data_IF_635612166759
#
_entry.id   IF_635612166759
#
_cell.length_a   1.000
_cell.length_b   1.000
_cell.length_c   1.000
_cell.angle_alpha   90.00
_cell.angle_beta   90.00
_cell.angle_gamma   90.00
#
_symmetry.space_group_name_H-M   'P 1'
#
loop_
_entity.id
_entity.type
_entity.pdbx_description
1 polymer ?
#
# COMPACT_ATOMS: atom_id res chain seq x y z
N UNK A 1 13.43 -5.98 27.37
CA UNK A 1 13.38 -6.05 26.23
C UNK A 1 15.06 -5.55 25.63
N UNK A 2 15.79 -6.08 25.34
CA UNK A 2 17.19 -5.13 24.51
C UNK A 2 16.27 -4.55 23.26
N UNK A 3 16.38 -3.40 22.26
CA UNK A 3 15.63 -3.14 21.33
C UNK A 3 17.67 -3.16 20.45
N UNK A 4 17.25 -3.53 19.30
CA UNK A 4 18.68 -3.77 18.56
C UNK A 4 18.17 -2.79 17.17
N UNK A 5 16.89 -1.87 17.59
CA UNK A 5 16.52 -1.04 16.40
C UNK A 5 17.75 0.29 16.33
N UNK A 6 17.69 0.54 15.34
CA UNK A 6 19.10 1.76 15.23
C UNK A 6 18.09 2.50 14.53
N UNK A 7 18.08 3.92 14.95
CA UNK A 7 17.40 5.28 14.51
C UNK A 7 17.77 5.35 12.69
N UNK A 8 16.75 5.41 11.50
CA UNK A 8 17.44 5.28 10.47
C UNK A 8 17.41 7.12 10.37
N UNK A 9 18.59 6.96 10.06
CA UNK A 9 18.79 8.76 9.47
C UNK A 9 19.09 8.54 7.71
N UNK A 10 19.09 10.12 7.40
CA UNK A 10 19.09 10.44 6.08
C UNK A 10 20.38 10.07 5.64
N UNK A 11 21.58 8.96 5.60
CA UNK A 11 22.56 8.86 5.65
C UNK A 11 22.28 7.14 5.21
N UNK A 12 21.70 6.89 6.49
CA UNK A 12 21.69 5.25 6.35
C UNK A 12 20.18 5.21 5.28
N UNK A 13 19.05 5.72 5.62
CA UNK A 13 18.38 6.06 4.33
C UNK A 13 18.83 5.65 3.15
N UNK A 14 19.27 6.77 2.78
CA UNK A 14 20.22 6.88 1.61
C UNK A 14 20.85 5.41 1.02
N UNK A 15 21.80 5.11 1.85
CA UNK A 15 22.65 3.52 1.94
C UNK A 15 21.69 2.38 1.74
N UNK A 16 20.76 2.35 2.29
CA UNK A 16 19.12 1.30 1.94
C UNK A 16 19.11 1.28 0.79
N UNK A 17 18.02 2.78 0.15
CA UNK A 17 17.91 2.75 -0.48
C UNK A 17 18.99 2.35 -2.33
N UNK A 18 20.11 2.95 -1.86
CA UNK A 18 21.06 2.41 -2.85
C UNK A 18 21.78 0.79 -2.67
N UNK A 19 21.71 0.04 -1.89
CA UNK A 19 21.77 -1.10 -1.84
C UNK A 19 20.76 -2.20 -1.47
N UNK A 20 19.39 -1.76 -1.71
CA UNK A 20 18.22 -2.38 -2.09
C UNK A 20 17.79 -2.43 -3.39
N UNK A 21 16.43 -2.39 -4.07
CA UNK A 21 16.10 -2.00 -5.32
C UNK A 21 16.62 -0.57 -5.60
N UNK A 22 17.34 -0.03 -6.50
CA UNK A 22 17.11 1.07 -6.88
C UNK A 22 16.11 1.83 -7.71
N UNK A 23 15.22 2.81 -7.86
CA UNK A 23 13.92 2.88 -8.57
C UNK A 23 14.56 3.25 -9.99
N UNK A 24 13.71 2.57 -11.21
CA UNK A 24 14.20 2.84 -11.57
C UNK A 24 14.07 3.94 -12.60
N UNK A 25 14.06 4.61 -14.10
CA UNK A 25 14.02 5.77 -14.87
C UNK A 25 12.44 5.91 -14.61
N UNK A 26 11.24 4.97 -15.10
CA UNK A 26 10.15 5.46 -14.62
C UNK A 26 9.75 5.91 -13.38
N UNK A 27 10.34 4.64 -12.17
CA UNK A 27 9.66 5.58 -10.95
C UNK A 27 10.21 6.75 -10.18
N UNK A 28 11.55 7.21 -11.24
CA UNK A 28 12.10 8.41 -10.62
C UNK A 28 11.41 9.38 -11.49
N UNK A 29 11.01 8.98 -12.77
CA UNK A 29 10.17 10.18 -13.28
C UNK A 29 9.10 10.48 -13.02
N UNK A 30 8.09 9.74 -12.34
CA UNK A 30 6.74 9.39 -11.69
C UNK A 30 7.11 10.91 -10.43
N UNK A 31 8.03 9.87 -9.58
CA UNK A 31 8.55 10.75 -8.22
C UNK A 31 8.46 12.11 -8.64
N UNK A 32 9.33 12.85 -9.65
CA UNK A 32 9.39 13.96 -9.93
C UNK A 32 8.47 14.75 -10.43
N UNK A 33 7.42 14.02 -11.60
CA UNK A 33 6.53 14.27 -11.71
C UNK A 33 5.49 14.96 -10.91
N UNK A 34 5.04 14.12 -9.73
CA UNK A 34 4.42 14.07 -9.02
C UNK A 34 4.48 15.14 -7.84
N UNK A 35 5.61 15.04 -7.20
CA UNK A 35 6.35 16.30 -6.83
C UNK A 35 6.47 18.08 -7.09
N UNK A 36 6.65 17.71 -8.65
CA UNK A 36 6.54 19.16 -9.45
C UNK A 36 4.64 19.74 -9.81
N UNK A 37 4.05 18.70 -10.15
CA UNK A 37 2.35 18.24 -10.28
C UNK A 37 1.29 18.97 -9.12
N UNK A 38 2.35 18.00 -7.94
CA UNK A 38 1.46 17.94 -6.55
C UNK A 38 2.11 18.28 -5.33
N UNK A 39 3.08 19.40 -5.58
CA UNK A 39 3.99 19.74 -3.86
C UNK A 39 3.61 19.37 -2.63
N UNK A 40 2.02 20.01 -2.54
CA UNK A 40 1.27 19.89 -1.15
C UNK A 40 1.42 18.58 -0.81
N UNK A 41 1.29 17.40 -1.92
CA UNK A 41 0.49 15.92 -1.72
C UNK A 41 1.48 15.11 -2.12
N UNK A 42 2.72 15.29 -2.17
CA UNK A 42 4.17 14.81 -3.07
C UNK A 42 4.51 13.67 -2.10
N UNK A 43 4.41 14.08 -0.47
CA UNK A 43 4.49 13.15 0.67
C UNK A 43 3.66 11.92 0.63
N UNK A 44 2.17 11.82 -0.07
CA UNK A 44 1.12 10.92 -0.15
C UNK A 44 1.86 10.05 -0.68
N UNK A 45 2.84 9.85 -1.45
CA UNK A 45 3.91 9.04 -2.50
C UNK A 45 4.30 7.80 -1.37
N UNK A 46 4.17 6.28 -1.65
CA UNK A 46 5.27 5.62 -0.98
C UNK A 46 6.64 5.24 -1.58
N UNK A 47 7.16 5.27 -0.09
CA UNK A 47 8.98 5.64 -0.13
C UNK A 47 9.55 4.81 -1.40
N UNK A 48 10.51 4.90 -2.11
CA UNK A 48 11.91 4.07 -2.90
C UNK A 48 11.46 2.40 -2.45
N UNK A 49 11.94 2.48 -0.99
CA UNK A 49 12.02 1.27 -0.01
C UNK A 49 11.04 0.09 -0.17
N UNK A 50 10.07 1.08 0.22
CA UNK A 50 8.70 0.32 -0.13
C UNK A 50 7.87 0.19 -1.01
N UNK A 51 7.95 0.97 -2.33
CA UNK A 51 7.89 0.34 -3.86
C UNK A 51 8.41 -0.95 -3.90
N UNK A 52 9.93 -1.11 -3.79
CA UNK A 52 10.64 -2.29 -4.07
C UNK A 52 10.02 -3.17 -3.16
N UNK A 53 10.18 -2.94 -1.87
CA UNK A 53 9.27 -4.45 -1.03
C UNK A 53 8.28 -4.83 -1.60
N UNK A 54 7.25 -3.57 -2.13
CA UNK A 54 6.05 -4.28 -2.58
C UNK A 54 5.95 -5.37 -3.84
N UNK A 55 6.91 -4.41 -4.81
CA UNK A 55 7.24 -5.83 -5.89
C UNK A 55 7.86 -6.84 -5.58
N UNK A 56 8.39 -7.20 -4.51
CA UNK A 56 9.37 -8.27 -3.85
C UNK A 56 8.13 -9.16 -2.92
N UNK A 57 7.41 -8.27 -2.33
CA UNK A 57 6.46 -9.04 -1.55
C UNK A 57 5.56 -9.79 -2.71
N UNK A 58 5.19 -9.40 -3.99
CA UNK A 58 4.16 -9.55 -4.57
C UNK A 58 4.85 -10.68 -5.58
N UNK A 59 5.79 -10.67 -5.88
CA UNK A 59 6.75 -11.88 -6.26
C UNK A 59 6.60 -13.32 -5.45
N UNK A 60 6.75 -12.86 -3.86
CA UNK A 60 7.10 -14.23 -3.15
C UNK A 60 6.08 -14.83 -2.86
N UNK A 61 4.66 -13.92 -2.70
CA UNK A 61 3.68 -14.54 -2.64
C UNK A 61 2.84 -15.14 -4.19
N UNK A 62 3.47 -15.24 -5.56
CA UNK A 62 3.00 -15.45 -6.41
C UNK A 62 1.69 -14.61 -6.96
N UNK A 63 1.24 -13.80 -6.06
CA UNK A 63 -0.12 -12.44 -5.81
C UNK A 63 -0.63 -12.92 -7.79
N UNK A 64 -1.73 -13.61 -7.90
CA UNK A 64 -2.39 -13.46 -8.93
C UNK A 64 -3.52 -12.70 -8.95
N UNK A 65 -4.39 -12.70 -7.70
CA UNK A 65 -5.51 -11.13 -7.68
C UNK A 65 -5.16 -10.53 -6.62
N UNK A 66 -5.02 -9.50 -7.02
CA UNK A 66 -4.51 -8.18 -6.06
C UNK A 66 -5.78 -6.81 -5.80
N UNK A 67 -5.48 -6.26 -4.80
CA UNK A 67 -6.92 -5.07 -4.56
C UNK A 67 -5.52 -4.15 -4.24
N UNK A 68 -5.79 -2.72 -4.32
CA UNK A 68 -5.37 -1.60 -3.69
C UNK A 68 -6.43 -0.26 -3.36
N UNK A 69 -6.17 -0.11 -2.03
CA UNK A 69 -7.03 1.47 -1.85
C UNK A 69 -6.40 2.74 -1.59
N UNK A 70 -6.48 3.37 -2.11
CA UNK A 70 -5.79 4.41 -2.52
C UNK A 70 -4.77 4.23 -3.46
N UNK A 71 -4.87 4.85 -4.68
CA UNK A 71 -3.86 4.51 -5.39
C UNK A 71 -2.75 5.84 -6.00
N UNK A 72 -3.71 7.54 -5.39
CA UNK A 72 -2.86 8.25 -5.81
C UNK A 72 -1.82 8.99 -7.41
N UNK A 73 -0.90 8.97 -7.54
CA UNK A 73 -0.31 8.93 -8.70
C UNK A 73 0.09 7.48 -9.47
N UNK A 74 0.07 6.26 -8.55
CA UNK A 74 0.12 5.46 -9.14
C UNK A 74 1.85 4.55 -8.55
N UNK A 75 2.61 5.10 -7.73
CA UNK A 75 3.45 4.24 -7.61
C UNK A 75 3.88 2.99 -7.07
N UNK A 76 2.85 3.10 -5.79
CA UNK A 76 2.71 1.39 -5.13
C UNK A 76 1.78 0.11 -6.21
N UNK A 77 0.83 0.81 -6.65
CA UNK A 77 0.36 0.01 -7.66
C UNK A 77 1.30 -0.16 -9.40
N UNK A 78 2.04 0.28 -9.77
CA UNK A 78 3.50 -0.05 -10.88
C UNK A 78 4.26 -0.70 -9.68
N UNK A 79 4.17 -0.69 -8.65
CA UNK A 79 5.36 -1.39 -7.97
C UNK A 79 4.68 -2.97 -7.39
N UNK A 80 2.93 -2.96 -7.27
CA UNK A 80 2.59 -4.25 -7.34
C UNK A 80 2.52 -4.99 -8.61
N UNK A 81 1.85 -4.24 -9.69
CA UNK A 81 1.63 -4.76 -11.10
C UNK A 81 3.06 -4.95 -11.76
N UNK A 82 3.95 -4.78 -11.50
CA UNK A 82 5.76 -5.33 -11.65
C UNK A 82 5.78 -6.52 -11.09
N UNK A 83 5.24 -7.09 -9.75
CA UNK A 83 5.80 -8.00 -9.14
C UNK A 83 4.46 -8.83 -9.62
N UNK A 84 3.44 -9.14 -10.33
CA UNK A 84 2.33 -9.75 -10.84
C UNK A 84 3.11 -10.51 -11.42
N UNK A 85 2.87 -12.46 -11.83
CA UNK A 85 3.11 -13.74 -12.52
C UNK A 85 1.84 -12.81 -13.83
N UNK A 86 2.53 -13.33 -15.18
CA UNK A 86 1.37 -13.12 -16.20
C UNK A 86 0.08 -14.15 -16.39
N UNK A 87 -1.01 -13.20 -16.35
CA UNK A 87 -2.46 -13.17 -16.09
C UNK A 87 -2.62 -12.21 -14.89
N UNK A 88 -1.91 -12.19 -13.60
CA UNK A 88 -2.30 -11.18 -12.61
C UNK A 88 -2.74 -10.07 -12.95
N UNK A 89 -3.35 -10.10 -12.00
CA UNK A 89 -4.32 -8.52 -12.16
C UNK A 89 -4.13 -7.96 -10.76
N UNK A 90 -4.32 -6.22 -10.83
CA UNK A 90 -4.26 -5.08 -9.42
C UNK A 90 -5.93 -4.61 -9.69
N UNK A 91 -6.41 -5.06 -8.65
CA UNK A 91 -7.60 -3.62 -9.09
C UNK A 91 -7.57 -2.78 -7.99
N UNK A 92 -7.09 -1.44 -8.43
CA UNK A 92 -7.38 -0.04 -7.79
C UNK A 92 -8.12 0.68 -7.29
N UNK A 93 -8.26 1.17 -6.32
CA UNK A 93 -9.78 2.12 -5.94
C UNK A 93 -9.56 3.72 -5.75
N UNK A 94 -9.69 4.93 -6.05
CA UNK A 94 -9.43 6.14 -6.06
C UNK A 94 -11.00 6.82 -6.05
N UNK A 95 -10.60 7.76 -5.59
CA UNK A 95 -11.55 8.96 -5.75
C UNK A 95 -11.19 10.05 -6.52
N UNK A 96 -9.71 10.02 -6.98
CA UNK A 96 -9.44 11.04 -7.67
C UNK A 96 -9.04 10.43 -9.08
N UNK A 97 -9.79 11.14 -9.91
CA UNK A 97 -9.69 11.52 -11.78
C UNK A 97 -8.39 12.16 -12.12
N UNK A 98 -8.02 13.17 -11.13
CA UNK A 98 -6.73 14.18 -11.47
C UNK A 98 -5.65 13.29 -10.94
N UNK A 99 -5.27 12.88 -9.99
CA UNK A 99 -4.30 11.79 -9.22
C UNK A 99 -3.96 11.08 -10.37
N UNK A 100 -4.96 9.86 -10.57
CA UNK A 100 -5.03 9.00 -11.07
C UNK A 100 -4.64 9.19 -12.68
N UNK A 101 -5.11 10.14 -13.01
CA UNK A 101 -4.40 10.62 -14.91
C UNK A 101 -2.53 10.78 -14.79
N UNK A 102 -2.06 10.64 -14.34
CA UNK A 102 -0.52 10.61 -13.64
C UNK A 102 -0.28 9.08 -13.88
N UNK A 103 -1.47 8.58 -13.16
CA UNK A 103 -1.05 7.28 -12.56
C UNK A 103 -0.99 6.44 -13.96
N UNK A 104 -2.44 6.61 -14.78
CA UNK A 104 -2.16 5.75 -16.03
C UNK A 104 -1.31 5.56 -17.07
N UNK A 105 -0.73 7.37 -17.14
CA UNK A 105 0.04 7.45 -18.13
C UNK A 105 1.83 6.42 -17.54
N UNK A 106 2.18 6.57 -16.63
CA UNK A 106 3.38 5.60 -15.91
C UNK A 106 3.08 4.16 -16.12
N UNK A 107 1.70 3.74 -15.54
CA UNK A 107 1.43 2.23 -16.17
C UNK A 107 1.51 1.58 -17.77
N UNK A 108 1.13 2.97 -18.16
CA UNK A 108 1.37 2.40 -19.75
C UNK A 108 2.92 2.61 -20.15
N UNK A 109 3.58 3.83 -20.16
CA UNK A 109 4.87 3.33 -19.65
C UNK A 109 5.41 2.08 -19.37
N UNK A 110 5.33 1.96 -18.39
CA UNK A 110 5.53 0.90 -17.97
C UNK A 110 5.34 -0.52 -18.48
N UNK A 111 4.60 -0.50 -19.11
CA UNK A 111 4.04 -1.40 -20.03
C UNK A 111 3.14 -2.90 -18.73
N UNK A 112 2.47 -1.97 -17.91
CA UNK A 112 1.77 -2.57 -16.98
C UNK A 112 0.18 -2.12 -16.63
N UNK A 113 0.11 -1.42 -17.66
CA UNK A 113 -1.37 -0.83 -18.16
C UNK A 113 -2.87 -2.13 -18.14
N UNK A 114 -2.27 -3.50 -18.72
CA UNK A 114 -3.41 -4.47 -19.09
C UNK A 114 -3.48 -5.25 -17.65
N UNK A 115 -2.51 -5.01 -16.77
CA UNK A 115 -2.62 -5.58 -15.53
C UNK A 115 -3.70 -4.86 -14.37
N UNK A 116 -4.32 -3.77 -14.75
CA UNK A 116 -4.75 -2.94 -13.58
C UNK A 116 -5.70 -2.57 -13.95
N UNK A 117 -6.58 -2.98 -13.21
CA UNK A 117 -8.24 -2.37 -13.43
C UNK A 117 -8.08 -1.19 -12.05
N UNK A 118 -8.72 0.45 -12.64
CA UNK A 118 -9.11 1.64 -11.78
C UNK A 118 -10.41 1.80 -11.80
N UNK A 119 -10.80 1.85 -10.45
CA UNK A 119 -12.86 2.11 -9.67
C UNK A 119 -12.04 2.93 -9.31
N UNK A 120 -12.72 4.58 -9.74
CA UNK A 120 -13.17 5.78 -9.36
C UNK A 120 -14.16 5.73 -8.65
N UNK A 121 -13.85 6.03 -7.04
CA UNK A 121 -15.02 6.51 -6.19
C UNK A 121 -15.00 5.97 -5.00
N UNK A 122 -15.69 6.20 -3.97
CA UNK A 122 -15.70 5.82 -2.82
C UNK A 122 -15.77 4.66 -2.35
N UNK A 123 -14.06 3.86 -1.96
CA UNK A 123 -13.51 2.60 -1.14
C UNK A 123 -14.59 1.86 -0.31
N UNK A 124 -15.17 2.67 0.13
CA UNK A 124 -16.13 1.87 0.58
C UNK A 124 -17.63 1.05 -0.08
N UNK A 125 -17.59 1.89 -0.77
CA UNK A 125 -19.03 1.67 -1.97
C UNK A 125 -18.19 0.64 -2.71
N UNK A 126 -17.16 0.95 -4.16
CA UNK A 126 -16.99 0.21 -4.54
C UNK A 126 -16.42 -0.94 -4.13
N UNK A 127 -15.65 -1.36 -3.28
CA UNK A 127 -15.43 -2.47 -2.55
C UNK A 127 -16.50 -3.75 -2.17
N UNK A 128 -17.77 -3.39 -2.05
CA UNK A 128 -18.52 -3.83 -1.91
C UNK A 128 -19.21 -4.50 -3.32
N UNK A 129 -19.04 -4.11 -4.44
CA UNK A 129 -18.78 -4.69 -5.43
C UNK A 129 -18.06 -5.80 -6.17
N UNK A 130 -16.79 -6.01 -4.99
CA UNK A 130 -16.13 -6.84 -5.71
C UNK A 130 -16.55 -8.59 -4.96
N UNK A 131 -16.30 -9.57 -5.69
CA UNK A 131 -16.82 -11.01 -5.34
C UNK A 131 -16.58 -11.30 -4.10
N UNK A 132 -17.86 -11.82 -3.57
CA UNK A 132 -17.67 -12.26 -2.06
C UNK A 132 -17.18 -13.41 -1.27
N UNK A 133 -17.15 -14.43 -2.49
CA UNK A 133 -15.62 -15.52 -2.29
C UNK A 133 -14.44 -14.85 -2.14
N UNK A 134 -13.75 -16.03 -1.11
CA UNK A 134 -12.29 -15.51 -0.94
C UNK A 134 -11.25 -15.79 -2.50
N UNK A 135 -10.86 -15.38 -2.85
CA UNK A 135 -10.22 -14.99 -4.31
C UNK A 135 -9.20 -13.99 -4.42
N UNK A 136 -8.85 -13.16 -3.31
CA UNK A 136 -7.78 -12.05 -3.02
C UNK A 136 -6.84 -12.87 -2.75
N UNK A 137 -5.08 -12.62 -3.28
CA UNK A 137 -4.17 -13.13 -2.59
C UNK A 137 -3.60 -11.93 -2.16
N UNK A 138 -3.46 -10.89 -2.44
CA UNK A 138 -3.25 -9.98 -1.74
C UNK A 138 -4.08 -8.32 -1.76
N UNK A 139 -3.37 -7.41 -0.63
CA UNK A 139 -4.60 -5.77 -0.73
C UNK A 139 -3.54 -5.48 -0.07
N UNK A 140 -3.26 -4.22 -0.81
CA UNK A 140 -2.46 -2.98 0.00
C UNK A 140 -3.90 -1.84 0.70
N UNK A 141 -3.80 -1.57 1.94
CA UNK A 141 -4.48 -0.61 2.11
C UNK A 141 -3.54 1.29 2.09
N UNK A 142 -4.16 1.95 1.50
CA UNK A 142 -2.72 3.11 1.97
C UNK A 142 -3.97 4.51 1.66
N UNK A 143 -5.21 4.58 2.09
CA UNK A 143 -6.07 5.75 2.09
C UNK A 143 -6.56 6.71 2.69
N UNK A 144 -7.53 7.45 3.24
CA UNK A 144 -8.04 7.90 3.77
C UNK A 144 -8.15 6.93 5.43
N UNK A 145 -7.25 7.45 6.71
CA UNK A 145 -7.07 6.94 8.10
C UNK A 145 -8.46 6.24 8.53
N UNK A 146 -9.42 7.55 8.39
CA UNK A 146 -11.14 7.00 9.09
C UNK A 146 -11.93 5.46 8.01
N UNK A 147 -11.23 5.86 7.18
CA UNK A 147 -11.65 4.21 6.32
C UNK A 147 -10.91 2.99 6.73
N UNK A 148 -9.93 2.53 7.30
CA UNK A 148 -9.39 1.83 7.33
C UNK A 148 -10.21 0.73 7.74
N UNK A 149 -11.07 0.84 8.87
CA UNK A 149 -11.95 -0.03 9.37
C UNK A 149 -12.80 -0.89 8.54
N UNK A 150 -13.61 0.22 7.43
CA UNK A 150 -14.10 -0.44 6.32
C UNK A 150 -13.58 -1.02 5.18
N UNK A 151 -12.43 -0.56 5.07
CA UNK A 151 -11.49 -1.11 4.02
C UNK A 151 -11.31 -2.60 4.36
N UNK A 152 -10.88 -2.96 5.90
CA UNK A 152 -10.73 -4.23 6.29
C UNK A 152 -11.59 -4.89 6.48
N UNK A 153 -12.70 -4.25 6.80
CA UNK A 153 -14.35 -5.15 7.28
C UNK A 153 -14.45 -5.83 5.39
N UNK A 154 -14.07 -5.48 4.22
CA UNK A 154 -14.51 -5.42 3.68
C UNK A 154 -13.51 -6.58 3.06
N UNK A 155 -12.39 -6.22 2.71
CA UNK A 155 -11.10 -7.10 2.21
C UNK A 155 -11.14 -8.40 3.28
N UNK A 156 -11.09 -8.94 4.57
CA UNK A 156 -10.87 -9.98 5.21
C UNK A 156 -11.53 -10.90 4.72
N UNK A 157 -12.92 -11.19 4.28
CA UNK A 157 -13.48 -11.91 4.23
C UNK A 157 -13.56 -12.29 2.34
N UNK A 158 -12.60 -11.80 1.78
CA UNK A 158 -12.78 -11.83 0.62
C UNK A 158 -10.99 -11.79 0.10
N UNK A 159 -9.99 -12.24 1.00
CA UNK A 159 -8.84 -12.73 1.19
C UNK A 159 -8.94 -14.75 1.31
N UNK A 160 -7.99 -15.15 0.37
CA UNK A 160 -7.85 -16.02 0.63
C UNK A 160 -6.81 -16.97 2.15
N UNK A 161 -7.34 -18.27 2.43
CA UNK A 161 -6.00 -18.39 3.49
C UNK A 161 -4.77 -18.52 3.17
N UNK A 162 -4.03 -17.67 3.45
CA UNK A 162 -2.30 -17.54 3.52
C UNK A 162 -2.21 -16.19 2.62
N UNK A 163 -3.29 -15.54 1.95
CA UNK A 163 -3.46 -14.52 1.43
C UNK A 163 -3.04 -13.14 2.48
N UNK A 164 -2.43 -12.05 2.20
CA UNK A 164 -1.69 -11.01 2.69
C UNK A 164 -2.39 -9.49 2.63
N UNK A 165 -2.78 -8.88 3.65
CA UNK A 165 -3.27 -7.68 3.79
C UNK A 165 -2.10 -6.50 4.21
N UNK A 166 -1.25 -5.72 3.46
CA UNK A 166 -0.35 -4.82 3.52
C UNK A 166 -0.83 -3.59 3.88
N UNK A 167 -0.74 -2.87 5.31
CA UNK A 167 -1.54 -1.64 6.11
C UNK A 167 -0.28 -0.63 5.97
N UNK A 168 -0.36 0.70 5.01
CA UNK A 168 0.81 1.24 5.44
C UNK A 168 0.24 2.53 6.47
N UNK A 169 1.10 3.90 6.87
CA UNK A 169 1.08 4.68 7.48
C UNK A 169 0.51 4.31 9.37
N UNK A 170 1.01 3.12 9.82
CA UNK A 170 0.45 2.64 10.59
C UNK A 170 1.05 2.65 12.05
N UNK A 171 2.46 3.76 12.17
CA UNK A 171 3.35 4.47 13.38
C UNK A 171 2.77 6.23 13.05
N UNK A 172 1.93 6.61 11.58
CA UNK A 172 1.59 8.08 11.66
C UNK A 172 3.19 8.74 12.60
N UNK A 173 3.83 8.78 12.24
CA UNK A 173 5.59 9.39 12.67
C UNK A 173 5.63 9.67 14.09
N UNK A 174 5.34 7.93 14.17
CA UNK A 174 5.01 7.94 15.97
C UNK A 174 3.86 8.30 16.43
N UNK A 175 2.92 9.37 16.24
CA UNK A 175 2.07 9.90 16.94
C UNK A 175 0.86 9.11 17.34
N UNK A 176 0.88 7.71 16.74
CA UNK A 176 -0.08 6.38 17.84
C UNK A 176 0.42 6.18 18.72
N UNK A 177 1.68 6.52 19.61
CA UNK A 177 2.21 6.45 20.76
C UNK A 177 1.23 7.88 21.43
N UNK A 178 0.74 8.65 21.18
CA UNK A 178 0.18 9.74 21.55
C UNK A 178 -0.48 10.61 20.68
N UNK A 179 -1.75 9.79 20.28
CA UNK A 179 -2.58 10.80 19.03
C UNK A 179 -2.93 12.38 19.36
N UNK A 180 -2.58 13.23 18.36
CA UNK A 180 -2.97 14.17 18.14
C UNK A 180 -4.50 14.87 17.74
N UNK A 181 -4.22 14.00 16.84
CA UNK A 181 -5.89 14.38 15.73
C UNK A 181 -6.51 13.42 15.86
N UNK A 182 -7.21 13.46 14.37
CA UNK A 182 -8.45 12.64 14.63
C UNK A 182 -8.16 11.09 13.48
N UNK A 183 -7.15 11.46 12.79
CA UNK A 183 -6.20 10.14 12.16
C UNK A 183 -5.40 9.52 12.83
N UNK A 184 -4.59 10.39 13.90
CA UNK A 184 -3.87 9.07 14.56
C UNK A 184 -4.90 8.51 15.78
N UNK A 185 -5.83 8.89 16.06
CA UNK A 185 -6.46 8.21 16.77
C UNK A 185 -7.12 7.13 16.25
N UNK A 186 -7.68 7.15 15.01
CA UNK A 186 -8.12 6.27 14.07
C UNK A 186 -7.27 5.46 13.74
N UNK A 187 -5.69 5.57 13.34
CA UNK A 187 -4.83 4.51 13.14
C UNK A 187 -4.52 3.52 14.33
N UNK A 188 -4.60 5.02 15.64
CA UNK A 188 -4.07 3.43 16.65
C UNK A 188 -5.60 2.94 17.09
N UNK A 189 -6.55 3.36 16.80
CA UNK A 189 -7.36 2.34 17.11
C UNK A 189 -7.44 0.98 16.43
N UNK A 190 -7.45 1.44 14.98
CA UNK A 190 -7.05 0.24 13.71
C UNK A 190 -6.12 -1.16 14.06
N UNK A 191 -5.00 -0.16 15.09
CA UNK A 191 -4.01 -1.52 15.23
C UNK A 191 -4.63 -2.33 16.06
N UNK A 192 -5.08 -1.75 17.70
CA UNK A 192 -5.79 -2.68 17.81
C UNK A 192 -6.98 -3.80 17.83
N UNK A 193 -7.45 -3.47 16.84
CA UNK A 193 -8.37 -3.30 16.00
C UNK A 193 -7.54 -4.94 15.19
N UNK A 194 -7.10 -4.94 14.64
CA UNK A 194 -6.19 -5.37 13.77
C UNK A 194 -5.28 -6.45 14.69
N UNK A 195 -5.05 -6.20 15.83
CA UNK A 195 -4.05 -6.96 16.54
C UNK A 195 -5.02 -8.35 17.16
N UNK A 196 -6.60 -7.72 17.71
CA UNK A 196 -7.27 -8.55 18.07
C UNK A 196 -8.00 -9.78 17.02
N UNK A 197 -7.80 -9.15 15.94
CA UNK A 197 -8.68 -9.89 14.79
C UNK A 197 -8.38 -11.44 14.68
N UNK A 198 -8.91 -12.06 14.98
CA UNK A 198 -8.73 -13.88 14.91
C UNK A 198 -8.19 -14.07 14.22
N UNK A 199 -8.64 -13.73 12.71
CA UNK A 199 -8.71 -14.32 11.42
C UNK A 199 -7.68 -14.23 10.64
N UNK A 200 -6.79 -13.37 11.31
CA UNK A 200 -5.35 -12.96 10.76
C UNK A 200 -4.13 -13.14 11.42
N UNK A 201 -2.87 -13.37 11.06
CA UNK A 201 -1.76 -13.39 11.78
C UNK A 201 -1.14 -11.95 11.38
N UNK A 202 -0.57 -11.11 12.08
CA UNK A 202 -0.23 -9.49 11.61
C UNK A 202 1.24 -9.74 12.30
N UNK A 203 1.89 -8.93 11.40
CA UNK A 203 3.56 -8.19 12.13
C UNK A 203 3.36 -6.88 11.48
N UNK A 204 3.90 -5.76 12.46
CA UNK A 204 4.32 -4.37 12.17
C UNK A 204 5.66 -4.47 12.31
N UNK A 205 6.25 -3.34 10.71
CA UNK A 205 6.98 -3.55 10.28
C UNK A 205 7.73 -2.12 10.52
N UNK A 206 8.98 -1.47 10.58
CA UNK A 206 9.36 -0.33 10.39
C UNK A 206 10.04 0.42 9.47
N UNK A 207 9.12 0.12 8.16
CA UNK A 207 9.27 0.39 6.91
C UNK A 207 8.19 1.86 6.85
N UNK A 208 9.09 2.37 6.01
CA UNK A 208 8.65 4.06 6.07
C UNK A 208 7.69 4.47 7.64
N UNK A 209 6.48 5.10 7.09
CA UNK A 209 5.65 5.46 8.18
C UNK A 209 5.05 4.14 9.06
N UNK A 210 5.90 3.21 8.94
CA UNK A 210 4.91 1.88 9.26
C UNK A 210 4.41 0.73 8.70
N UNK A 211 4.45 -0.36 7.96
CA UNK A 211 4.00 -1.26 7.69
C UNK A 211 3.57 -2.46 8.21
N UNK A 212 2.10 -2.57 8.40
CA UNK A 212 1.51 -3.99 9.07
C UNK A 212 0.70 -5.18 8.09
N UNK A 213 1.52 -6.38 7.84
CA UNK A 213 1.27 -7.05 7.02
C UNK A 213 0.60 -7.98 7.64
N UNK A 214 -0.70 -8.70 7.30
CA UNK A 214 -1.71 -9.56 8.22
C UNK A 214 -1.90 -10.60 7.30
N UNK A 215 -1.58 -11.44 7.39
CA UNK A 215 -1.70 -13.26 6.66
C UNK A 215 -3.17 -13.78 7.14
N UNK A 216 -3.97 -13.92 6.55
CA UNK A 216 -5.16 -14.42 6.59
C UNK A 216 -4.97 -15.98 6.86
N UNK A 217 -5.84 -16.71 8.18
CA UNK A 217 -5.56 -18.03 8.66
C UNK A 217 -6.55 -19.09 8.00
#
# INVERSE_FOLDING_TARGET
>A
MTTKSIPLTDELHAYLVAHGAPPDEIIQDLAEETRSALPEHATMQVAPEQAAFLTFLTRLLDVRQAVEVGTFTGLSALAIARGLPEGGQLTCFDISEEYTGIARRYWARAGVQDRIELRIGPAGDTLRELPQERHLDFAFIDADKTGYPVYWAELVPRMRPGGVIAVDNVLRGGRVVAPQDVNDRAIAAFNDEVLADVRVDPVMLPIADGLTLARVR
#
